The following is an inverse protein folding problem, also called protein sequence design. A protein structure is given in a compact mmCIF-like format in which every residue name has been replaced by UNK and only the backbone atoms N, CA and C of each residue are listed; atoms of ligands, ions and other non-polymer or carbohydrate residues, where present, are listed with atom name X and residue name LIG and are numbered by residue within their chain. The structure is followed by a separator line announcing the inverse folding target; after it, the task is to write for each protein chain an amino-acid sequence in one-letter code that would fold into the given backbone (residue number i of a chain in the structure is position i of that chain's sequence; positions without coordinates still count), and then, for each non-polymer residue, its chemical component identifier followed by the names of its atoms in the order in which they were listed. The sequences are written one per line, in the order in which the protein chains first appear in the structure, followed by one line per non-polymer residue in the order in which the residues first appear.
data_IF_369179680243
#
_entry.id   IF_369179680243
#
_cell.length_a   1.000
_cell.length_b   1.000
_cell.length_c   1.000
_cell.angle_alpha   90.00
_cell.angle_beta   90.00
_cell.angle_gamma   90.00
#
_symmetry.space_group_name_H-M   'P 1'
#
loop_
_entity.id
_entity.type
_entity.pdbx_description
1 polymer ?
#
# COMPACT_ATOMS: atom_id res chain seq x y z
N UNK A 1 -41.25 47.55 -34.69
CA UNK A 1 -40.32 47.70 -35.37
C UNK A 1 -39.42 46.39 -34.53
N UNK A 2 -39.18 45.24 -34.46
CA UNK A 2 -38.52 44.16 -33.90
C UNK A 2 -37.32 43.21 -35.22
N UNK A 3 -35.82 43.74 -34.84
CA UNK A 3 -35.06 43.30 -35.83
C UNK A 3 -35.29 41.55 -36.12
N UNK A 4 -34.85 41.16 -36.95
CA UNK A 4 -35.02 40.02 -37.18
C UNK A 4 -33.70 38.84 -36.70
N UNK A 5 -33.18 39.60 -35.75
CA UNK A 5 -32.11 38.92 -35.15
C UNK A 5 -32.56 38.14 -33.56
N UNK A 6 -33.72 38.79 -33.41
CA UNK A 6 -34.20 37.40 -31.95
C UNK A 6 -35.01 36.36 -32.25
N UNK A 7 -35.07 36.02 -33.32
CA UNK A 7 -35.87 34.93 -33.65
C UNK A 7 -34.78 33.66 -33.73
N UNK A 8 -33.28 33.83 -34.12
CA UNK A 8 -32.79 33.06 -34.03
C UNK A 8 -32.09 32.17 -32.27
N UNK A 9 -32.83 32.79 -31.45
CA UNK A 9 -32.35 32.53 -29.66
C UNK A 9 -32.86 31.49 -29.04
N UNK A 10 -34.22 30.76 -30.05
CA UNK A 10 -34.88 30.01 -29.79
C UNK A 10 -34.85 28.60 -30.51
N UNK A 11 -33.93 28.30 -31.47
CA UNK A 11 -33.72 27.10 -31.88
C UNK A 11 -32.98 25.78 -30.88
N UNK A 12 -34.34 24.90 -30.41
CA UNK A 12 -33.61 24.10 -29.62
C UNK A 12 -32.53 23.36 -29.85
N UNK A 13 -31.81 23.70 -28.65
CA UNK A 13 -30.41 23.33 -28.60
C UNK A 13 -29.79 21.40 -28.55
N UNK A 14 -30.89 20.80 -28.42
CA UNK A 14 -31.09 19.36 -28.66
C UNK A 14 -30.78 18.58 -30.15
N UNK A 15 -31.15 19.69 -30.89
CA UNK A 15 -31.10 19.76 -32.41
C UNK A 15 -29.85 19.77 -32.83
N UNK A 16 -29.51 21.26 -32.59
CA UNK A 16 -27.90 21.41 -32.65
C UNK A 16 -27.15 20.25 -32.31
N UNK A 17 -27.21 19.73 -31.18
CA UNK A 17 -26.45 19.13 -30.77
C UNK A 17 -26.49 17.38 -31.09
N UNK A 18 -27.55 17.76 -31.57
CA UNK A 18 -27.62 15.53 -32.04
C UNK A 18 -26.81 15.67 -33.41
N UNK A 19 -27.15 17.12 -34.42
CA UNK A 19 -26.80 17.29 -35.53
C UNK A 19 -25.00 17.14 -35.21
N UNK A 20 -24.71 17.75 -34.45
CA UNK A 20 -22.95 17.61 -34.10
C UNK A 20 -22.45 16.18 -33.56
N UNK A 21 -23.37 15.41 -32.73
CA UNK A 21 -23.15 14.26 -32.17
C UNK A 21 -22.94 13.29 -33.51
N UNK A 22 -23.94 13.46 -34.66
CA UNK A 22 -23.99 13.10 -35.79
C UNK A 22 -22.51 13.04 -36.74
N UNK A 23 -21.58 13.76 -36.47
CA UNK A 23 -20.73 13.73 -36.77
C UNK A 23 -19.25 12.50 -36.44
N UNK A 24 -19.73 12.06 -35.21
CA UNK A 24 -19.12 11.06 -34.23
C UNK A 24 -18.97 9.58 -35.05
N UNK A 25 -20.52 9.80 -35.58
CA UNK A 25 -20.98 8.34 -36.34
C UNK A 25 -19.66 7.78 -37.26
N UNK A 26 -19.18 8.08 -37.77
CA UNK A 26 -18.30 7.41 -39.12
C UNK A 26 -16.84 7.31 -38.31
N UNK A 27 -16.69 7.52 -36.97
CA UNK A 27 -15.85 7.42 -35.73
C UNK A 27 -16.12 6.76 -34.95
N UNK A 28 -17.29 6.75 -34.50
CA UNK A 28 -17.93 5.86 -33.49
C UNK A 28 -16.91 4.51 -32.81
N UNK A 29 -16.30 3.38 -33.49
CA UNK A 29 -15.94 2.51 -33.24
C UNK A 29 -14.29 3.43 -32.13
N UNK A 30 -13.59 4.11 -33.01
CA UNK A 30 -12.73 5.05 -32.40
C UNK A 30 -13.35 5.94 -30.79
N UNK A 31 -14.13 6.57 -30.99
CA UNK A 31 -14.93 7.01 -30.05
C UNK A 31 -15.23 6.63 -28.69
N UNK A 32 -15.59 5.04 -29.15
CA UNK A 32 -15.75 3.78 -28.14
C UNK A 32 -14.88 3.50 -27.25
N UNK A 33 -13.33 3.10 -28.14
CA UNK A 33 -12.53 2.78 -27.38
C UNK A 33 -11.80 3.96 -27.16
N UNK A 34 -11.91 5.08 -26.74
CA UNK A 34 -11.49 6.10 -26.86
C UNK A 34 -11.98 6.54 -24.67
N UNK A 35 -13.50 6.17 -25.26
CA UNK A 35 -14.40 6.56 -23.85
C UNK A 35 -14.15 4.99 -23.06
N UNK A 36 -13.70 4.18 -23.61
CA UNK A 36 -13.43 2.70 -22.84
C UNK A 36 -11.73 2.80 -22.00
N UNK A 37 -11.09 3.71 -22.83
CA UNK A 37 -9.33 3.81 -22.65
C UNK A 37 -9.57 4.84 -21.45
N UNK A 38 -10.54 5.91 -21.36
CA UNK A 38 -10.25 6.78 -20.74
C UNK A 38 -11.55 5.87 -19.19
N UNK A 39 -12.28 5.60 -19.06
CA UNK A 39 -12.62 4.77 -18.03
C UNK A 39 -11.80 3.63 -17.29
N UNK A 40 -10.95 3.18 -17.83
CA UNK A 40 -9.95 2.56 -17.69
C UNK A 40 -8.91 3.30 -16.84
N UNK A 41 -8.53 4.25 -17.67
CA UNK A 41 -7.30 4.71 -17.31
C UNK A 41 -7.19 6.15 -15.94
N UNK A 42 -8.60 6.61 -15.70
CA UNK A 42 -9.42 6.86 -14.49
C UNK A 42 -9.36 5.78 -13.60
N UNK A 43 -9.41 4.62 -13.63
CA UNK A 43 -10.25 3.35 -13.04
C UNK A 43 -8.90 3.11 -12.35
N UNK A 44 -7.90 2.96 -13.22
CA UNK A 44 -6.19 2.56 -12.46
C UNK A 44 -5.37 3.67 -12.01
N UNK A 45 -5.99 5.22 -12.42
CA UNK A 45 -5.40 6.29 -11.22
C UNK A 45 -6.14 5.91 -10.01
N UNK A 46 -7.28 5.57 -9.59
CA UNK A 46 -7.80 5.84 -8.27
C UNK A 46 -7.29 4.71 -7.58
N UNK A 47 -7.21 3.19 -8.83
CA UNK A 47 -6.59 2.04 -8.00
C UNK A 47 -5.32 2.39 -7.49
N UNK A 48 -4.29 3.49 -8.04
CA UNK A 48 -3.09 3.49 -7.52
C UNK A 48 -2.92 4.13 -6.31
N UNK A 49 -3.52 5.23 -5.45
CA UNK A 49 -3.68 5.66 -3.81
C UNK A 49 -3.73 4.02 -3.32
N UNK A 50 -4.88 3.14 -2.97
CA UNK A 50 -5.22 1.65 -2.81
C UNK A 50 -3.78 1.15 -2.87
N UNK A 51 -3.36 0.42 -3.91
CA UNK A 51 -1.87 -0.09 -3.93
C UNK A 51 -1.19 0.16 -3.90
N UNK A 52 -0.62 1.89 -2.99
CA UNK A 52 0.21 2.05 -2.79
C UNK A 52 0.42 2.03 -1.00
N UNK A 53 -1.14 2.52 -0.83
CA UNK A 53 -1.66 2.26 0.48
C UNK A 53 -1.06 0.85 0.70
N UNK A 54 -1.41 -0.34 0.13
CA UNK A 54 -1.32 -1.14 0.65
C UNK A 54 0.28 -1.60 1.14
N UNK A 55 1.26 -1.23 -0.01
CA UNK A 55 2.13 -1.54 0.11
C UNK A 55 2.66 -0.83 0.74
N UNK A 56 2.97 0.44 1.15
CA UNK A 56 3.84 1.04 2.95
C UNK A 56 3.04 0.27 3.71
N UNK A 57 1.90 0.15 3.63
CA UNK A 57 1.31 -0.54 5.42
C UNK A 57 2.36 -1.74 5.49
N UNK A 58 2.06 -2.60 4.21
CA UNK A 58 3.22 -3.95 4.43
C UNK A 58 4.41 -3.97 4.42
N UNK A 59 5.70 -3.07 4.27
CA UNK A 59 6.93 -2.59 3.87
C UNK A 59 7.64 -1.75 5.05
N UNK A 60 6.71 -0.35 5.44
CA UNK A 60 7.81 0.62 6.60
C UNK A 60 7.31 -0.28 7.71
N UNK A 61 6.37 -0.46 8.05
CA UNK A 61 5.88 -1.05 9.25
C UNK A 61 6.49 -2.45 9.66
N UNK A 62 7.38 -2.77 9.53
CA UNK A 62 8.25 -4.20 9.67
C UNK A 62 8.65 -4.08 11.40
N UNK A 63 8.13 -3.37 12.38
CA UNK A 63 8.05 -3.41 14.08
C UNK A 63 7.10 -4.53 14.59
N UNK A 64 8.16 -5.47 14.83
CA UNK A 64 7.20 -6.22 15.92
C UNK A 64 7.23 -5.63 16.99
N UNK A 65 5.82 -6.67 17.42
CA UNK A 65 5.21 -6.14 18.49
C UNK A 65 5.72 -7.32 19.95
N UNK A 66 6.21 -6.81 21.12
CA UNK A 66 6.72 -7.49 21.86
C UNK A 66 6.17 -7.79 22.93
N UNK A 67 5.51 -9.14 23.24
CA UNK A 67 4.74 -9.66 23.87
C UNK A 67 5.68 -10.35 25.25
N UNK A 68 5.02 -10.70 26.33
CA UNK A 68 5.64 -11.54 27.39
C UNK A 68 4.99 -13.19 26.75
N UNK A 69 6.23 -13.66 26.65
CA UNK A 69 5.71 -15.57 26.42
C UNK A 69 4.91 -15.99 27.25
N UNK A 70 4.87 -15.96 28.60
CA UNK A 70 4.51 -16.35 29.87
C UNK A 70 2.83 -16.39 29.46
N UNK A 71 2.65 -14.57 29.70
CA UNK A 71 1.50 -14.45 29.66
C UNK A 71 0.51 -14.84 28.68
N UNK A 72 1.06 -15.06 27.39
CA UNK A 72 0.52 -15.99 26.17
C UNK A 72 -0.31 -17.02 26.27
N UNK A 73 1.06 -17.99 26.76
CA UNK A 73 1.07 -19.18 27.08
C UNK A 73 -0.16 -19.46 28.50
N UNK A 74 -0.27 -18.73 29.05
CA UNK A 74 -1.30 -18.54 30.45
C UNK A 74 -2.48 -18.02 29.92
N UNK A 75 -2.74 -17.46 28.58
CA UNK A 75 -3.92 -17.56 28.47
C UNK A 75 -4.31 -18.27 27.47
N UNK A 76 -3.63 -18.74 26.37
CA UNK A 76 -4.02 -20.01 25.39
C UNK A 76 -4.09 -20.89 26.69
N UNK A 77 -3.60 -21.82 27.34
CA UNK A 77 -4.16 -22.44 28.43
C UNK A 77 -5.36 -22.17 29.54
N UNK A 78 -5.29 -21.48 29.08
CA UNK A 78 -7.02 -20.64 29.92
C UNK A 78 -6.57 -20.74 31.43
N UNK A 79 -5.31 -20.30 31.92
CA UNK A 79 -5.03 -20.08 33.00
C UNK A 79 -5.42 -18.60 33.68
N UNK A 80 -5.11 -17.57 32.64
CA UNK A 80 -6.00 -16.47 32.75
C UNK A 80 -6.88 -15.51 31.57
N UNK A 81 -7.49 -15.43 32.32
CA UNK A 81 -8.80 -15.16 31.80
C UNK A 81 -8.49 -13.76 31.69
N UNK A 82 -7.89 -13.55 29.70
CA UNK A 82 -6.78 -12.41 29.60
C UNK A 82 -7.50 -11.70 28.31
N UNK A 83 -7.40 -10.25 28.15
CA UNK A 83 -7.89 -9.66 27.49
C UNK A 83 -7.22 -10.26 26.07
N UNK A 84 -6.89 -10.47 25.34
CA UNK A 84 -6.38 -11.35 24.19
C UNK A 84 -7.34 -12.64 24.12
N UNK A 85 -7.80 -12.91 24.59
CA UNK A 85 -8.69 -14.51 24.48
C UNK A 85 -8.21 -15.40 24.15
N UNK A 86 -8.54 -16.78 23.95
CA UNK A 86 -7.57 -17.91 24.20
C UNK A 86 -7.45 -18.31 22.24
N UNK A 87 -8.23 -17.71 21.40
CA UNK A 87 -8.45 -17.93 20.12
C UNK A 87 -7.00 -17.40 19.88
N UNK A 88 -6.97 -15.79 19.95
CA UNK A 88 -5.85 -14.99 19.49
C UNK A 88 -4.64 -15.61 19.98
N UNK A 89 -3.97 -15.65 21.44
CA UNK A 89 -3.65 -16.71 22.13
C UNK A 89 -2.66 -17.46 21.37
N UNK A 90 -3.72 -18.41 20.86
CA UNK A 90 -3.19 -19.73 19.73
C UNK A 90 -2.54 -19.35 18.58
N UNK A 91 -3.51 -18.24 17.97
CA UNK A 91 -2.95 -17.70 16.56
C UNK A 91 -1.37 -16.94 17.29
N UNK A 92 -1.09 -16.04 17.86
CA UNK A 92 0.15 -15.97 18.27
C UNK A 92 1.35 -16.64 18.34
N UNK A 93 0.91 -17.74 18.92
CA UNK A 93 1.98 -18.66 19.33
C UNK A 93 2.31 -19.41 18.08
N UNK A 94 1.51 -19.67 17.37
CA UNK A 94 1.76 -20.26 16.34
C UNK A 94 1.95 -19.30 15.10
N UNK A 95 1.78 -18.00 15.03
CA UNK A 95 2.52 -17.34 13.91
C UNK A 95 3.70 -16.46 14.35
N UNK A 96 3.60 -16.25 15.93
CA UNK A 96 4.50 -15.02 16.58
C UNK A 96 6.05 -16.04 16.60
N UNK A 97 6.86 -15.31 16.68
CA UNK A 97 8.50 -15.49 16.53
C UNK A 97 8.67 -15.74 17.93
N UNK A 98 9.24 -16.20 18.33
CA UNK A 98 9.34 -16.84 20.16
C UNK A 98 11.45 -16.66 20.06
N UNK A 99 11.59 -15.26 20.91
CA UNK A 99 12.94 -15.20 21.21
C UNK A 99 12.66 -14.73 22.57
N UNK A 100 13.70 -15.95 23.25
CA UNK A 100 13.84 -15.81 24.73
C UNK A 100 12.32 -16.28 25.67
N UNK A 101 12.35 -15.55 26.31
CA UNK A 101 10.79 -15.30 27.14
C UNK A 101 9.73 -13.87 26.77
N UNK A 102 10.31 -13.81 25.69
CA UNK A 102 9.40 -13.04 24.51
C UNK A 102 8.90 -13.45 23.47
N UNK A 103 7.64 -13.27 22.69
CA UNK A 103 7.17 -13.58 21.82
C UNK A 103 7.10 -11.95 20.75
N UNK A 104 7.38 -12.05 19.40
CA UNK A 104 7.36 -10.97 18.64
C UNK A 104 6.12 -11.24 17.69
N UNK A 105 5.37 -10.31 17.29
CA UNK A 105 4.06 -10.49 16.84
C UNK A 105 4.23 -9.18 15.91
N UNK A 106 3.87 -9.33 15.07
CA UNK A 106 3.05 -8.44 13.82
C UNK A 106 2.06 -7.67 14.11
N UNK A 107 2.04 -6.43 14.08
CA UNK A 107 1.25 -5.43 14.75
C UNK A 107 -0.65 -5.96 14.07
N UNK A 108 0.03 -6.10 12.88
CA UNK A 108 -1.35 -6.99 12.50
C UNK A 108 -2.06 -7.59 13.20
N UNK A 109 -1.54 -8.29 13.68
CA UNK A 109 -2.38 -9.64 14.81
C UNK A 109 -3.36 -8.99 16.03
N UNK A 110 -2.86 -8.02 16.10
CA UNK A 110 -3.59 -7.24 17.33
C UNK A 110 -4.10 -6.06 16.63
N UNK A 111 -4.64 -5.93 15.33
CA UNK A 111 -5.34 -5.02 15.03
C UNK A 111 -7.06 -5.47 15.88
N UNK A 112 -6.95 -6.71 15.70
CA UNK A 112 -8.46 -6.97 16.66
C UNK A 112 -8.67 -6.52 17.82
N UNK A 113 -7.61 -5.93 18.46
CA UNK A 113 -8.20 -5.76 19.98
C UNK A 113 -8.29 -4.41 19.94
N UNK A 114 -9.11 -3.62 20.64
CA UNK A 114 -9.40 -2.40 20.81
C UNK A 114 -8.24 -1.34 21.30
N UNK A 115 -8.64 -0.23 21.21
CA UNK A 115 -7.26 0.79 21.58
C UNK A 115 -6.89 0.45 23.25
N UNK A 116 -8.02 0.92 23.54
CA UNK A 116 -7.78 0.85 25.20
C UNK A 116 -7.44 -0.58 25.70
N UNK A 117 -7.69 -2.02 25.00
CA UNK A 117 -6.77 -3.27 25.45
C UNK A 117 -5.36 -3.31 25.10
N UNK A 118 -5.03 -2.86 23.85
CA UNK A 118 -3.47 -2.35 23.21
C UNK A 118 -3.15 -1.45 25.03
N UNK A 119 -3.47 -0.36 25.05
CA UNK A 119 -2.90 0.87 26.24
C UNK A 119 -3.08 0.04 27.70
N UNK A 120 -3.79 -0.63 28.10
CA UNK A 120 -3.90 -1.59 29.06
C UNK A 120 -2.76 -2.68 29.03
N UNK A 121 -2.49 -3.51 28.43
CA UNK A 121 -1.04 -4.01 27.76
C UNK A 121 -0.36 -3.61 27.98
N UNK A 122 -0.21 -2.33 27.63
CA UNK A 122 1.24 -1.94 27.83
C UNK A 122 1.77 -1.66 29.01
N UNK A 123 0.16 -1.26 29.98
CA UNK A 123 0.41 -0.64 31.53
C UNK A 123 0.76 -1.59 32.05
N UNK A 124 0.27 -2.99 32.06
CA UNK A 124 0.09 -4.16 32.41
C UNK A 124 1.47 -5.01 32.36
N UNK A 125 2.11 -5.22 31.33
CA UNK A 125 3.54 -5.09 31.29
C UNK A 125 3.54 -6.28 30.58
N UNK A 126 2.28 -6.59 29.92
CA UNK A 126 2.48 -7.92 29.12
C UNK A 126 2.62 -7.67 27.34
N UNK A 127 2.61 -6.28 26.61
CA UNK A 127 3.17 -5.44 25.97
C UNK A 127 3.99 -4.43 25.96
N UNK A 128 5.34 -4.87 25.24
CA UNK A 128 6.03 -3.63 25.32
C UNK A 128 5.70 -2.24 24.93
N UNK A 129 5.96 -1.39 25.58
CA UNK A 129 5.60 0.35 24.76
C UNK A 129 6.86 0.51 23.68
N UNK A 130 7.64 -0.15 23.21
CA UNK A 130 9.06 0.05 21.84
C UNK A 130 8.65 -1.21 20.59
N UNK A 131 8.97 -0.73 19.73
CA UNK A 131 8.50 -1.36 18.77
C UNK A 131 10.34 -2.27 18.63
N UNK A 132 10.03 -3.29 18.24
CA UNK A 132 11.06 -4.10 17.50
C UNK A 132 11.20 -4.64 16.65
N UNK A 133 12.63 -5.03 15.67
CA UNK A 133 13.02 -5.76 14.61
C UNK A 133 13.59 -7.15 15.10
N UNK A 134 12.88 -7.90 14.17
CA UNK A 134 13.32 -9.57 14.92
C UNK A 134 14.01 -9.74 12.70
N UNK A 135 15.29 -9.77 13.14
CA UNK A 135 16.11 -11.05 12.23
C UNK A 135 15.91 -11.87 12.46
N UNK A 136 15.45 -13.58 11.42
CA UNK A 136 15.90 -14.22 11.33
C UNK A 136 16.86 -15.30 10.67
N UNK A 137 17.40 -15.91 11.15
CA UNK A 137 18.71 -16.67 10.18
C UNK A 137 19.85 -15.18 9.78
N UNK A 138 20.48 -14.11 10.30
CA UNK A 138 20.70 -13.26 9.76
C UNK A 138 22.40 -13.56 9.02
N UNK A 139 23.04 -13.18 8.00
CA UNK A 139 24.41 -13.26 7.22
C UNK A 139 25.09 -12.83 8.29
N UNK A 140 26.23 -13.68 7.91
CA UNK A 140 27.44 -13.39 8.41
C UNK A 140 28.01 -11.79 8.88
N UNK A 141 27.23 -10.88 7.41
CA UNK A 141 27.81 -9.74 7.94
C UNK A 141 27.05 -8.99 9.39
N UNK A 142 25.79 -9.10 9.66
CA UNK A 142 24.77 -8.82 10.23
C UNK A 142 25.23 -9.70 11.69
N UNK A 143 25.71 -10.67 11.68
CA UNK A 143 26.17 -11.76 12.75
C UNK A 143 27.61 -10.20 13.37
N UNK A 144 28.34 -10.40 12.50
CA UNK A 144 29.15 -9.04 13.36
C UNK A 144 28.82 -7.97 13.81
N UNK A 145 27.72 -7.56 13.00
CA UNK A 145 26.81 -6.19 14.07
C UNK A 145 26.67 -7.04 15.23
N UNK A 146 25.60 -7.99 15.14
CA UNK A 146 25.05 -8.41 16.72
C UNK A 146 26.32 -9.00 17.56
N UNK A 147 27.69 -9.34 17.08
CA UNK A 147 29.02 -9.45 17.60
C UNK A 147 29.27 -8.26 18.14
N UNK A 148 29.47 -7.28 18.11
CA UNK A 148 29.69 -5.51 18.23
C UNK A 148 29.23 -5.17 19.13
N UNK A 149 27.65 -5.67 19.44
CA UNK A 149 26.96 -4.66 20.24
C UNK A 149 25.98 -6.03 20.95
N UNK A 150 26.81 -6.87 21.79
CA UNK A 150 25.77 -8.27 22.19
C UNK A 150 24.55 -7.10 23.82
N UNK A 151 24.94 -6.70 23.80
CA UNK A 151 23.87 -5.87 24.92
C UNK A 151 22.87 -5.22 24.29
N UNK A 152 22.43 -4.78 23.03
CA UNK A 152 21.63 -4.48 22.39
C UNK A 152 20.95 -5.33 21.55
N UNK A 153 20.71 -6.62 21.52
CA UNK A 153 20.17 -7.58 21.28
C UNK A 153 19.83 -8.54 21.65
N UNK A 154 18.13 -9.04 22.27
CA UNK A 154 18.00 -9.95 22.85
C UNK A 154 18.44 -11.59 21.73
N UNK A 155 19.16 -12.69 22.23
CA UNK A 155 19.49 -13.44 21.67
C UNK A 155 18.44 -14.75 22.07
N UNK A 156 18.26 -15.58 21.43
CA UNK A 156 18.03 -16.83 21.75
C UNK A 156 19.03 -18.19 21.42
N UNK A 157 19.52 -18.57 22.86
CA UNK A 157 20.33 -20.26 21.97
C UNK A 157 19.53 -21.31 21.15
N UNK A 158 18.06 -21.17 21.13
CA UNK A 158 17.49 -22.15 20.62
C UNK A 158 16.84 -21.81 19.26
N UNK A 159 16.74 -20.75 18.76
CA UNK A 159 16.35 -20.70 17.41
C UNK A 159 17.46 -19.09 16.77
N UNK A 160 18.12 -19.20 16.07
CA UNK A 160 18.69 -18.57 14.90
C UNK A 160 18.48 -17.18 15.15
N UNK A 161 17.24 -16.59 16.10
CA UNK A 161 16.61 -15.27 15.52
C UNK A 161 16.66 -14.03 16.56
N UNK A 162 17.01 -13.35 16.22
CA UNK A 162 17.88 -11.85 17.08
C UNK A 162 16.61 -10.20 16.57
N UNK A 163 16.49 -9.56 18.29
CA UNK A 163 15.59 -8.94 18.20
C UNK A 163 16.45 -7.51 18.74
N UNK A 164 16.33 -6.46 18.25
CA UNK A 164 16.24 -5.42 18.44
C UNK A 164 15.34 -4.14 18.35
N UNK A 165 15.88 -3.42 19.68
CA UNK A 165 14.88 -2.07 19.51
C UNK A 165 14.66 -1.32 18.35
N UNK A 166 13.92 -0.53 17.98
CA UNK A 166 14.04 0.63 17.29
C UNK A 166 14.77 1.77 17.40
N UNK A 167 13.98 2.26 19.30
CA UNK A 167 15.35 3.35 19.74
C UNK A 167 16.50 2.62 19.91
N UNK A 168 16.73 1.57 20.20
CA UNK A 168 18.35 1.59 20.49
C UNK A 168 19.34 0.99 18.98
N UNK A 169 18.69 1.09 18.30
CA UNK A 169 19.12 1.19 16.47
C UNK A 169 19.56 2.38 16.07
N UNK A 170 19.05 3.59 16.69
CA UNK A 170 19.35 5.02 16.54
C UNK A 170 21.32 5.17 17.87
N UNK A 171 21.70 4.25 18.27
CA UNK A 171 22.76 4.40 19.00
C UNK A 171 23.66 3.66 17.94
N UNK A 172 23.43 3.56 16.51
CA UNK A 172 24.17 2.59 15.90
C UNK A 172 25.11 2.89 14.64
N UNK A 173 25.92 2.96 14.65
CA UNK A 173 26.18 3.62 12.86
C UNK A 173 25.87 3.89 11.94
N UNK A 174 25.52 4.74 10.84
CA UNK A 174 24.45 4.42 9.72
C UNK A 174 24.76 3.24 8.92
N UNK A 175 26.50 3.25 8.73
CA UNK A 175 26.90 2.29 8.00
C UNK A 175 26.26 0.75 8.43
N UNK A 176 25.97 0.26 9.58
CA UNK A 176 25.66 -0.95 10.23
C UNK A 176 23.92 -0.78 10.66
N UNK A 177 23.44 0.18 10.38
CA UNK A 177 22.12 0.75 9.86
C UNK A 177 21.92 0.41 8.55
N UNK A 178 22.24 0.13 7.73
CA UNK A 178 22.63 0.14 6.16
C UNK A 178 22.31 -1.20 5.85
N UNK A 179 23.25 -2.17 6.43
CA UNK A 179 23.36 -3.54 6.63
C UNK A 179 21.84 -3.58 6.77
N UNK A 180 21.51 -3.89 8.27
CA UNK A 180 20.61 -4.34 8.98
C UNK A 180 19.10 -3.97 7.89
N UNK A 181 19.05 -2.93 7.37
CA UNK A 181 17.68 -2.27 6.45
C UNK A 181 18.42 -3.74 4.80
N UNK A 182 19.36 -3.39 4.70
CA UNK A 182 19.11 -4.35 3.31
C UNK A 182 18.69 -5.63 2.49
N UNK A 183 18.55 -6.33 3.54
CA UNK A 183 17.26 -7.19 3.82
C UNK A 183 15.99 -6.86 3.28
N UNK A 184 15.18 -6.24 4.00
CA UNK A 184 13.96 -4.99 3.70
C UNK A 184 13.85 -4.58 2.22
N UNK A 185 15.09 -4.03 2.12
CA UNK A 185 15.12 -2.83 0.67
C UNK A 185 14.90 -4.26 -0.65
N UNK A 186 15.27 -5.34 -0.41
CA UNK A 186 15.43 -6.41 -1.62
C UNK A 186 13.91 -6.51 -2.14
N UNK A 187 12.95 -6.94 -1.18
CA UNK A 187 11.86 -7.04 -1.21
C UNK A 187 11.03 -6.22 -1.82
N UNK A 188 11.44 -4.35 -1.29
CA UNK A 188 10.55 -3.02 -1.81
C UNK A 188 11.31 -3.29 -3.45
N UNK A 189 12.04 -3.63 -3.84
CA UNK A 189 12.59 -3.48 -4.85
C UNK A 189 12.10 -4.33 -5.72
N UNK A 190 11.46 -5.24 -5.93
CA UNK A 190 10.65 -6.21 -7.14
C UNK A 190 9.11 -5.43 -7.03
N UNK A 191 8.57 -5.03 -5.90
CA UNK A 191 7.02 -4.86 -5.74
C UNK A 191 7.18 -3.52 -6.07
N UNK A 192 8.15 -2.52 -5.94
CA UNK A 192 8.10 -1.03 -6.68
C UNK A 192 8.44 -0.84 -8.14
N UNK A 193 9.20 -1.87 -8.15
CA UNK A 193 9.33 -2.27 -10.10
C UNK A 193 7.99 -2.75 -10.46
N UNK A 194 7.07 -3.66 -10.10
CA UNK A 194 5.66 -3.73 -10.46
C UNK A 194 5.19 -2.71 -10.63
N UNK A 195 4.88 -2.15 -9.09
CA UNK A 195 4.15 -0.53 -9.57
C UNK A 195 4.53 0.91 -10.52
N UNK A 196 5.97 0.54 -10.51
CA UNK A 196 6.41 1.80 -11.87
C UNK A 196 6.49 0.98 -13.06
N UNK A 197 5.97 -0.15 -13.16
CA UNK A 197 5.45 -0.93 -14.75
C UNK A 197 3.97 -0.95 -14.82
N UNK A 198 3.11 -0.87 -13.41
CA UNK A 198 1.78 -0.82 -13.53
C UNK A 198 1.39 1.44 -14.16
N UNK A 199 2.38 1.56 -13.42
CA UNK A 199 2.33 3.24 -13.53
C UNK A 199 2.72 3.47 -15.33
N UNK A 200 3.88 3.02 -15.61
CA UNK A 200 4.16 3.15 -17.26
C UNK A 200 2.67 2.92 -18.06
N UNK A 201 2.06 1.47 -17.70
CA UNK A 201 1.22 1.25 -18.67
C UNK A 201 -0.02 1.97 -18.79
N UNK A 202 -0.19 2.56 -17.33
CA UNK A 202 -1.49 3.51 -17.22
C UNK A 202 -1.16 4.93 -18.12
N UNK A 203 0.21 5.42 -18.03
CA UNK A 203 0.76 6.48 -18.63
C UNK A 203 0.58 6.15 -20.27
N UNK A 204 0.89 5.24 -21.45
CA UNK A 204 0.79 4.76 -22.38
C UNK A 204 -0.41 4.44 -22.43
N UNK A 205 -1.16 4.39 -22.37
CA UNK A 205 -3.38 3.82 -21.99
C UNK A 205 -3.86 5.50 -22.45
N UNK A 206 -3.37 5.94 -21.11
CA UNK A 206 -4.14 7.64 -21.06
C UNK A 206 -3.15 8.29 -22.64
N UNK A 207 -2.29 8.20 -22.74
CA UNK A 207 -1.24 9.40 -23.93
C UNK A 207 -1.98 8.48 -25.20
N UNK A 208 -2.14 7.01 -25.47
CA UNK A 208 -3.13 6.79 -26.45
C UNK A 208 -4.44 7.19 -26.95
N UNK A 209 -5.45 7.54 -25.41
CA UNK A 209 -6.29 7.87 -25.36
C UNK A 209 -6.53 8.97 -25.64
N UNK A 210 -5.46 9.87 -25.28
CA UNK A 210 -5.75 11.81 -25.40
C UNK A 210 -5.26 11.44 -26.74
N UNK A 211 -4.19 11.17 -27.22
CA UNK A 211 -4.04 11.18 -29.11
C UNK A 211 -5.23 11.01 -29.95
N UNK A 212 -5.86 9.85 -29.76
CA UNK A 212 -7.07 9.40 -30.51
C UNK A 212 -8.22 10.24 -30.24
N UNK A 213 -8.55 10.99 -28.98
CA UNK A 213 -9.45 11.52 -29.01
C UNK A 213 -8.86 13.15 -29.62
N UNK A 214 -7.92 13.68 -29.90
CA UNK A 214 -7.34 14.98 -30.15
C UNK A 214 -7.58 14.89 -31.88
N UNK A 215 -7.25 13.00 -32.31
CA UNK A 215 -7.31 13.00 -33.80
C UNK A 215 -8.59 13.06 -33.92
N UNK A 216 -9.19 12.38 -33.48
CA UNK A 216 -11.20 12.15 -33.51
C UNK A 216 -11.53 13.85 -34.09
N UNK A 217 -11.25 14.38 -32.93
CA UNK A 217 -11.57 15.72 -33.08
C UNK A 217 -11.33 16.58 -34.11
N UNK A 218 -10.15 16.56 -34.62
CA UNK A 218 -9.42 17.49 -35.67
C UNK A 218 -10.41 16.37 -36.99
N UNK A 219 -10.22 14.96 -36.90
CA UNK A 219 -11.28 15.02 -38.51
C UNK A 219 -12.63 15.47 -38.24
N UNK A 220 -13.50 15.54 -37.36
CA UNK A 220 -14.61 16.17 -36.87
C UNK A 220 -14.57 17.52 -37.67
N UNK A 221 -13.73 18.28 -36.60
CA UNK A 221 -13.51 20.10 -37.17
C UNK A 221 -13.11 19.70 -39.20
N UNK A 222 -12.25 18.96 -40.09
CA UNK A 222 -12.42 18.96 -41.23
C UNK A 222 -13.52 18.62 -41.85
N UNK A 223 -14.63 17.44 -41.04
CA UNK A 223 -15.54 16.95 -42.09
C UNK A 223 -16.79 18.00 -42.14
N UNK A 224 -16.64 18.92 -41.00
CA UNK A 224 -18.04 19.79 -40.52
C UNK A 224 -17.39 21.12 -41.23
N UNK A 225 -16.10 21.08 -41.37
CA UNK A 225 -15.56 22.31 -42.42
C UNK A 225 -15.96 22.38 -43.90
N UNK A 226 -15.60 20.92 -44.36
CA UNK A 226 -15.87 19.90 -45.56
C UNK A 226 -17.35 19.89 -45.71
N UNK A 227 -18.76 20.30 -44.99
CA UNK A 227 -19.54 20.31 -45.54
C UNK A 227 -20.53 21.52 -45.50
N UNK A 228 -19.45 22.24 -44.60
CA UNK A 228 -20.23 23.56 -44.83
C UNK A 228 -19.93 24.85 -46.02
N UNK A 229 -18.96 24.54 -46.68
CA UNK A 229 -18.38 24.76 -47.74
C UNK A 229 -19.21 23.92 -49.10
#
# INVERSE_FOLDING_TARGET
MSSPSDEIIRGNSSEVFKRLLSFIKPYKTASVLTLIALVLATAAELLMPIVMKRTLDDHLLRSERRLSLQFVKDTAEGRVEGILGKELADRLLNEGVTIGDSLFVSPRMLYDLDKKDISAGKDDGWLDKKDWYTLNNPDSTIRSVINLHPDLFIKNQTTESFAISISDRESLSPGEVKTLRSIDISGLKQRSLQYFLLLLVVLIFTFVQVYQASWIGQKIMADIRGKLL
#
